data_IF_990033623796
#
_entry.id   IF_990033623796
#
_cell.length_a   1.000
_cell.length_b   1.000
_cell.length_c   1.000
_cell.angle_alpha   90.00
_cell.angle_beta   90.00
_cell.angle_gamma   90.00
#
_symmetry.space_group_name_H-M   'P 1'
#
loop_
_entity.id
_entity.type
_entity.pdbx_description
1 polymer ?
#
# COMPACT_ATOMS: atom_id res chain seq x y z
N UNK A 1 -9.13 -7.63 10.36
CA UNK A 1 -8.69 -6.89 9.47
C UNK A 1 -7.95 -7.79 8.24
N UNK A 2 -8.12 -8.06 7.20
CA UNK A 2 -7.50 -9.04 6.45
C UNK A 2 -6.62 -8.19 5.36
N UNK A 3 -5.58 -7.78 5.46
CA UNK A 3 -4.93 -7.00 4.09
C UNK A 3 -3.64 -8.13 3.94
N UNK A 4 -3.70 -7.99 2.28
CA UNK A 4 -3.57 -8.76 1.58
C UNK A 4 -2.24 -7.98 0.93
N UNK A 5 -1.07 -7.80 1.73
CA UNK A 5 -0.26 -6.49 1.33
C UNK A 5 0.73 -6.85 -0.35
N UNK A 6 0.29 -6.61 -1.01
CA UNK A 6 0.99 -6.57 -2.48
C UNK A 6 2.39 -6.17 -2.85
N UNK A 7 3.56 -6.85 -2.50
CA UNK A 7 4.47 -6.36 -3.28
C UNK A 7 4.94 -6.52 -4.35
N UNK A 8 6.30 -5.37 -4.61
CA UNK A 8 6.92 -5.57 -5.95
C UNK A 8 7.95 -7.17 -5.96
N UNK A 9 8.48 -7.38 -7.47
CA UNK A 9 9.62 -8.82 -7.04
C UNK A 9 10.68 -7.80 -6.51
N UNK A 10 11.16 -6.86 -6.77
CA UNK A 10 12.33 -6.29 -6.14
C UNK A 10 12.05 -6.19 -4.17
N UNK A 11 11.18 -6.04 -4.35
CA UNK A 11 10.64 -5.98 -2.69
C UNK A 11 10.48 -7.25 -1.98
N UNK A 12 9.63 -8.21 -2.56
CA UNK A 12 10.12 -9.47 -1.83
C UNK A 12 11.45 -10.14 -2.26
N UNK A 13 12.13 -10.04 -3.08
CA UNK A 13 12.98 -10.32 -3.17
C UNK A 13 14.15 -10.45 -1.53
N UNK A 14 14.30 -8.49 -1.24
CA UNK A 14 14.84 -7.85 -0.20
C UNK A 14 14.25 -8.55 0.53
N UNK A 15 12.78 -8.68 1.23
CA UNK A 15 12.39 -9.08 1.87
C UNK A 15 12.34 -10.92 2.46
N UNK A 16 12.44 -11.08 1.94
CA UNK A 16 12.89 -12.55 1.45
C UNK A 16 14.78 -13.32 2.25
N UNK A 17 15.68 -12.35 1.16
CA UNK A 17 16.68 -12.29 1.91
C UNK A 17 17.00 -11.92 3.35
N UNK A 18 16.10 -10.58 3.42
CA UNK A 18 16.81 -10.42 4.93
C UNK A 18 15.69 -10.93 6.20
N UNK A 19 14.54 -11.04 6.00
CA UNK A 19 13.78 -11.75 6.98
C UNK A 19 13.63 -13.08 7.10
N UNK A 20 14.09 -14.15 5.99
CA UNK A 20 13.59 -15.39 5.39
C UNK A 20 12.50 -15.41 4.87
N UNK A 21 11.74 -16.79 4.97
CA UNK A 21 9.90 -17.36 3.99
C UNK A 21 9.13 -16.09 4.76
N UNK A 22 9.06 -14.83 4.48
CA UNK A 22 8.25 -14.08 4.87
C UNK A 22 6.98 -13.60 3.93
N UNK A 23 7.38 -13.87 2.63
CA UNK A 23 6.83 -13.96 1.50
C UNK A 23 6.26 -15.06 0.96
N UNK A 24 5.02 -15.07 0.15
CA UNK A 24 4.21 -15.92 -1.24
C UNK A 24 3.96 -15.79 -2.50
N UNK A 25 3.89 -16.22 -3.17
CA UNK A 25 3.73 -16.19 -4.73
C UNK A 25 1.89 -16.71 -4.81
N UNK A 26 1.43 -15.95 -5.38
CA UNK A 26 0.16 -16.21 -6.20
C UNK A 26 -0.24 -15.79 -7.45
N UNK A 27 -0.42 -16.65 -8.18
CA UNK A 27 -0.05 -16.21 -9.27
C UNK A 27 1.50 -15.34 -10.21
N UNK A 28 1.26 -14.18 -10.60
CA UNK A 28 2.34 -13.35 -11.15
C UNK A 28 2.21 -12.48 -10.10
N UNK A 29 1.61 -12.50 -8.88
CA UNK A 29 1.75 -11.61 -7.65
C UNK A 29 2.58 -12.02 -6.65
N UNK A 30 3.12 -10.88 -5.55
CA UNK A 30 4.18 -11.16 -4.68
C UNK A 30 3.50 -10.44 -3.47
N UNK A 31 3.39 -11.66 -2.19
CA UNK A 31 2.41 -10.87 -1.08
C UNK A 31 3.41 -10.96 0.16
N UNK A 32 3.24 -10.65 1.42
CA UNK A 32 3.83 -10.83 2.34
C UNK A 32 2.68 -11.49 3.46
N UNK A 33 3.17 -12.93 4.39
CA UNK A 33 2.51 -13.50 4.75
C UNK A 33 1.71 -12.72 5.88
N UNK A 34 0.44 -13.26 6.15
CA UNK A 34 -0.10 -13.12 7.18
C UNK A 34 0.35 -14.28 8.47
N UNK A 35 -0.28 -14.22 9.48
CA UNK A 35 -0.67 -14.82 10.73
C UNK A 35 -1.54 -15.42 10.51
N UNK A 36 -1.94 -16.11 11.73
CA UNK A 36 -3.59 -17.07 12.01
C UNK A 36 -4.90 -16.30 12.06
N UNK A 37 -4.45 -14.75 12.38
CA UNK A 37 -5.34 -14.42 12.74
C UNK A 37 -5.92 -13.08 11.75
N UNK A 38 -4.85 -13.41 10.18
CA UNK A 38 -5.09 -12.27 9.19
C UNK A 38 -4.36 -11.35 8.75
N UNK A 39 -3.89 -11.10 10.52
CA UNK A 39 -2.92 -9.65 10.35
C UNK A 39 -1.58 -9.80 9.57
N UNK A 40 -0.70 -9.03 9.05
CA UNK A 40 0.41 -9.12 8.50
C UNK A 40 1.39 -9.72 9.35
N UNK A 41 2.26 -10.22 9.32
CA UNK A 41 3.84 -11.04 9.37
C UNK A 41 3.94 -10.21 10.16
N UNK A 42 4.60 -8.80 9.98
CA UNK A 42 5.19 -8.01 10.90
C UNK A 42 4.42 -6.79 11.85
N UNK A 43 3.11 -7.13 11.38
CA UNK A 43 2.19 -6.48 12.63
C UNK A 43 2.91 -7.18 14.30
N UNK A 44 3.25 -6.14 14.71
CA UNK A 44 3.50 -6.30 16.54
C UNK A 44 2.19 -5.62 17.20
N UNK A 45 2.12 -6.42 18.54
CA UNK A 45 1.33 -5.72 19.56
C UNK A 45 2.32 -5.88 20.94
N UNK A 46 2.14 -3.93 21.62
CA UNK A 46 3.36 -4.63 22.78
C UNK A 46 1.92 -3.59 23.61
N UNK A 47 1.72 -3.66 24.93
CA UNK A 47 1.09 -3.62 25.86
C UNK A 47 -0.94 -3.33 25.11
N UNK A 48 -0.90 -3.60 24.08
CA UNK A 48 -1.95 -3.68 23.34
C UNK A 48 -2.43 -2.24 22.31
N UNK A 49 -0.92 -2.16 22.15
CA UNK A 49 -0.32 -1.07 21.27
C UNK A 49 0.13 -1.76 20.08
N UNK A 50 -0.53 -1.38 18.61
CA UNK A 50 -0.22 -2.15 17.33
C UNK A 50 1.09 -1.65 16.60
N UNK A 51 2.11 -2.08 16.32
CA UNK A 51 3.00 -1.22 16.02
C UNK A 51 3.87 -2.11 14.74
N UNK A 52 4.06 -1.60 13.43
CA UNK A 52 4.96 -2.56 12.67
C UNK A 52 6.63 -2.54 12.68
N UNK A 53 6.63 -3.94 13.30
CA UNK A 53 8.38 -4.25 13.41
C UNK A 53 9.58 -3.93 11.87
N UNK A 54 9.01 -3.34 11.16
CA UNK A 54 9.45 -3.01 9.80
C UNK A 54 9.33 -1.89 9.39
N UNK A 55 8.62 -0.94 10.34
CA UNK A 55 8.22 0.65 9.84
C UNK A 55 9.07 1.48 9.00
N UNK A 56 10.59 1.26 9.39
CA UNK A 56 11.28 2.22 8.36
C UNK A 56 11.02 1.82 7.46
N UNK A 57 11.24 0.05 6.92
CA UNK A 57 11.81 -0.33 6.15
C UNK A 57 9.96 -1.03 5.05
N UNK A 58 9.02 -0.45 5.18
CA UNK A 58 7.58 -1.09 5.08
C UNK A 58 7.39 -0.50 3.47
N UNK A 59 6.99 -1.87 2.91
CA UNK A 59 7.11 -1.50 1.53
C UNK A 59 6.27 -0.19 1.06
N UNK A 60 6.07 0.15 -0.38
CA UNK A 60 6.01 1.31 -0.43
C UNK A 60 4.20 0.93 -0.47
N UNK A 61 3.64 -0.30 -0.73
CA UNK A 61 1.93 0.16 -0.77
C UNK A 61 1.41 0.74 1.10
N UNK A 62 2.32 0.24 1.52
CA UNK A 62 2.21 0.45 3.23
C UNK A 62 2.51 1.66 3.63
N UNK A 63 3.78 2.54 2.80
CA UNK A 63 3.53 3.75 2.85
C UNK A 63 2.70 4.04 1.92
N UNK A 64 1.72 4.03 1.14
CA UNK A 64 0.49 5.22 0.14
C UNK A 64 -0.63 4.49 0.90
N UNK A 65 -0.34 3.73 1.56
CA UNK A 65 -2.15 3.44 2.26
C UNK A 65 -2.56 5.09 3.02
N UNK A 66 -3.86 5.36 2.77
CA UNK A 66 -5.01 4.52 2.35
C UNK A 66 -5.06 4.77 0.88
N UNK A 67 -4.11 5.30 0.21
CA UNK A 67 -3.85 5.64 -1.45
C UNK A 67 -3.35 4.54 -2.67
N UNK A 68 -4.35 4.03 -3.09
CA UNK A 68 -4.42 2.95 -4.30
C UNK A 68 -4.03 3.59 -5.82
N UNK A 69 -2.84 3.46 -6.38
CA UNK A 69 -2.51 4.32 -7.39
C UNK A 69 -1.70 3.79 -8.31
N UNK A 70 -2.69 3.68 -9.93
CA UNK A 70 -2.44 3.28 -10.74
C UNK A 70 -2.52 3.62 -12.35
N UNK A 71 -1.72 3.49 -13.28
CA UNK A 71 -1.75 4.16 -14.49
C UNK A 71 -2.87 3.47 -15.42
N UNK A 72 -3.84 2.55 -15.06
CA UNK A 72 -4.36 2.49 -15.57
C UNK A 72 -5.79 2.10 -14.72
N UNK A 73 -7.62 1.69 -14.96
CA UNK A 73 -8.61 2.09 -14.18
C UNK A 73 -8.65 0.67 -13.33
N UNK A 74 -8.66 0.62 -11.87
CA UNK A 74 -8.75 -0.31 -11.11
C UNK A 74 -10.37 -1.04 -12.31
N UNK A 75 -10.45 -2.72 -12.04
CA UNK A 75 -11.64 -3.17 -12.44
C UNK A 75 -12.84 -2.74 -11.67
N UNK A 76 -14.15 -3.16 -12.08
CA UNK A 76 -15.19 -2.64 -11.32
C UNK A 76 -15.02 -1.97 -10.10
N UNK A 77 -14.19 -0.61 -10.72
CA UNK A 77 -14.48 0.54 -10.06
C UNK A 77 -14.69 1.94 -10.57
N UNK A 78 -15.21 3.02 -10.35
CA UNK A 78 -15.56 4.14 -10.67
C UNK A 78 -14.40 4.89 -11.25
N UNK A 79 -14.16 4.92 -12.96
CA UNK A 79 -13.34 5.28 -13.34
C UNK A 79 -13.05 6.89 -13.26
N UNK A 80 -14.23 7.39 -13.32
CA UNK A 80 -14.11 8.69 -13.90
C UNK A 80 -14.43 9.80 -12.52
N UNK A 81 -14.37 9.32 -11.41
CA UNK A 81 -13.94 9.82 -10.42
C UNK A 81 -12.52 9.31 -9.56
N UNK A 82 -11.57 8.43 -10.21
CA UNK A 82 -10.40 8.13 -9.91
C UNK A 82 -9.60 9.13 -10.36
N UNK A 83 -10.04 9.39 -11.31
CA UNK A 83 -9.00 10.69 -12.63
C UNK A 83 -8.22 11.65 -11.96
N UNK A 84 -6.62 11.90 -12.05
CA UNK A 84 -5.73 12.67 -11.59
C UNK A 84 -4.59 12.80 -12.32
N UNK A 85 -4.68 14.09 -12.57
CA UNK A 85 -3.31 14.58 -13.42
C UNK A 85 -2.28 15.22 -13.11
N UNK A 86 -1.42 14.30 -13.27
CA UNK A 86 -0.12 14.80 -12.41
C UNK A 86 1.33 15.00 -13.31
N UNK A 87 1.91 15.67 -13.66
CA UNK A 87 2.96 16.56 -14.15
C UNK A 87 2.70 16.13 -15.98
N UNK A 88 1.58 16.39 -16.55
CA UNK A 88 1.22 15.89 -17.91
C UNK A 88 0.71 14.30 -17.75
N UNK A 89 0.91 13.38 -16.76
CA UNK A 89 0.13 12.28 -16.80
C UNK A 89 -0.76 11.90 -16.75
N UNK A 90 -1.83 11.41 -17.20
CA UNK A 90 -3.23 10.91 -16.28
C UNK A 90 -2.75 9.53 -15.62
N UNK A 91 -3.23 9.61 -14.02
CA UNK A 91 -3.14 8.19 -13.63
C UNK A 91 -5.05 8.34 -13.03
N UNK A 92 -5.28 7.12 -12.15
CA UNK A 92 -6.01 6.61 -11.74
C UNK A 92 -5.43 6.34 -10.06
N UNK A 93 -6.42 7.23 -8.72
CA UNK A 93 -6.11 7.35 -7.70
C UNK A 93 -7.37 6.76 -6.90
N UNK A 94 -7.14 6.12 -6.31
CA UNK A 94 -8.26 5.56 -5.40
C UNK A 94 -7.89 5.07 -3.78
N UNK A 95 -9.24 5.10 -3.27
CA UNK A 95 -9.07 5.84 -1.60
C UNK A 95 -9.71 4.49 -0.64
N UNK A 96 -8.77 3.95 0.15
CA UNK A 96 -9.29 2.57 0.58
C UNK A 96 -10.49 3.16 1.92
N UNK A 97 -11.93 2.68 1.88
CA UNK A 97 -12.70 3.87 2.28
C UNK A 97 -12.59 3.49 3.77
N UNK A 98 -11.99 2.15 4.52
CA UNK A 98 -12.26 1.24 5.71
C UNK A 98 -10.93 2.00 6.22
N UNK A 99 -10.42 2.69 5.82
CA UNK A 99 -9.11 3.29 6.34
C UNK A 99 -9.64 4.08 7.62
N UNK A 100 -9.12 4.23 9.00
CA UNK A 100 -9.70 5.02 9.91
C UNK A 100 -9.73 6.62 9.81
N UNK A 101 -8.31 6.67 9.19
CA UNK A 101 -7.89 7.72 9.25
C UNK A 101 -8.89 8.78 7.64
N UNK A 102 -10.02 8.03 6.92
CA UNK A 102 -10.48 8.86 5.96
C UNK A 102 -11.35 10.04 7.18
N UNK A 103 -11.51 11.14 6.05
CA UNK A 103 -12.58 12.15 6.74
C UNK A 103 -12.02 13.13 7.93
N UNK A 104 -11.07 12.29 8.92
CA UNK A 104 -10.18 13.05 9.62
C UNK A 104 -9.05 13.94 9.71
N UNK A 105 -8.89 14.22 8.61
CA UNK A 105 -7.83 15.86 8.14
C UNK A 105 -8.63 16.51 7.33
N UNK A 106 -7.86 17.62 7.50
CA UNK A 106 -8.70 18.71 7.01
C UNK A 106 -8.20 19.50 5.32
N UNK A 107 -7.23 18.48 4.75
CA UNK A 107 -6.98 18.71 3.17
C UNK A 107 -6.41 17.25 2.50
N UNK A 108 -7.47 17.05 1.66
CA UNK A 108 -7.48 15.22 1.13
C UNK A 108 -6.31 15.52 0.14
N UNK A 109 -6.52 16.69 -0.62
CA UNK A 109 -6.05 16.83 -2.00
C UNK A 109 -4.36 16.85 -1.67
N UNK A 110 -3.93 17.77 -0.70
CA UNK A 110 -2.85 17.62 -0.08
C UNK A 110 -1.92 16.26 0.17
N UNK A 111 -3.12 15.15 1.07
CA UNK A 111 -2.90 14.11 1.26
C UNK A 111 -2.52 13.15 -0.22
N UNK A 112 -3.28 13.61 -1.57
CA UNK A 112 -3.60 12.76 -2.73
C UNK A 112 -2.14 13.02 -3.28
N UNK A 113 -1.84 14.44 -3.39
CA UNK A 113 -0.48 15.04 -3.98
C UNK A 113 0.66 14.80 -3.60
N UNK A 114 1.16 14.38 -2.05
CA UNK A 114 1.98 13.70 -1.20
C UNK A 114 2.05 12.29 -2.15
N UNK A 115 0.92 11.58 -2.11
CA UNK A 115 1.18 10.41 -1.92
C UNK A 115 1.02 9.62 -3.06
N UNK A 116 0.64 10.63 -4.71
CA UNK A 116 1.23 10.64 -5.93
C UNK A 116 2.64 11.09 -6.45
N UNK A 117 2.99 12.07 -5.83
CA UNK A 117 4.96 12.47 -5.67
C UNK A 117 5.33 11.20 -5.01
N UNK A 118 4.95 10.59 -4.04
CA UNK A 118 5.48 9.67 -3.50
C UNK A 118 5.53 8.10 -4.65
N UNK A 119 4.37 8.20 -5.33
CA UNK A 119 4.52 6.65 -6.07
C UNK A 119 5.25 7.02 -7.31
N UNK A 120 5.46 8.19 -7.93
CA UNK A 120 6.22 8.74 -8.90
C UNK A 120 8.09 8.23 -8.57
N UNK A 121 8.13 8.56 -7.29
CA UNK A 121 9.73 7.94 -7.02
C UNK A 121 9.89 7.13 -6.79
N UNK A 122 9.10 6.21 -6.54
CA UNK A 122 9.29 4.51 -6.97
C UNK A 122 8.87 4.06 -7.61
N UNK A 123 8.68 4.55 -9.29
CA UNK A 123 8.37 3.90 -10.06
C UNK A 123 9.27 4.46 -11.49
N UNK A 124 10.41 4.91 -10.61
CA UNK A 124 11.53 5.35 -11.23
C UNK A 124 13.00 4.28 -10.69
#
# INVERSE_FOLDING_TARGET
>A
MRYLVSITLGEAMYYQVKYGPVVFRKDDKYYLLMKPDGSCIFLRKYNGIAYCAIYNERPIVCRLYPFYISKKPLPLRDEKNAVYHYNGVEIYVYIDAVCPGINRGLNIKYAVDNAVKMWFRYQL
#
